data_IF_661475145308
#
_entry.id   IF_661475145308
#
_cell.length_a   1.000
_cell.length_b   1.000
_cell.length_c   1.000
_cell.angle_alpha   90.00
_cell.angle_beta   90.00
_cell.angle_gamma   90.00
#
_symmetry.space_group_name_H-M   'P 1'
#
loop_
_entity.id
_entity.type
_entity.pdbx_description
1 polymer ?
#
# COMPACT_ATOMS: atom_id res chain seq x y z
N UNK A 1 19.86 17.00 -7.42
CA UNK A 1 20.93 15.61 -6.55
C UNK A 1 19.94 15.43 -5.16
N UNK A 2 19.10 16.43 -4.57
CA UNK A 2 18.79 15.90 -3.12
C UNK A 2 17.20 15.20 -3.02
N UNK A 3 16.92 15.45 -4.07
CA UNK A 3 15.17 14.86 -3.81
C UNK A 3 15.80 13.18 -4.04
N UNK A 4 16.90 13.22 -5.44
CA UNK A 4 16.92 11.70 -5.68
C UNK A 4 17.17 10.88 -4.84
N UNK A 5 18.23 11.18 -3.91
CA UNK A 5 18.48 10.87 -2.37
C UNK A 5 17.54 10.01 -1.56
N UNK A 6 16.56 11.50 -1.39
CA UNK A 6 15.63 11.25 -0.34
C UNK A 6 14.55 10.05 -1.34
N UNK A 7 14.40 9.85 -2.55
CA UNK A 7 13.91 8.86 -3.35
C UNK A 7 14.42 7.11 -2.96
N UNK A 8 15.58 7.17 -3.06
CA UNK A 8 15.94 6.48 -2.33
C UNK A 8 16.05 6.08 -0.99
N UNK A 9 16.14 6.93 -0.44
CA UNK A 9 15.79 6.31 1.81
C UNK A 9 14.56 6.09 1.30
N UNK A 10 13.29 6.64 0.25
CA UNK A 10 12.16 6.58 0.92
C UNK A 10 11.84 5.15 -0.04
N UNK A 11 12.60 4.30 -0.85
CA UNK A 11 12.73 2.73 -1.29
C UNK A 11 13.11 2.16 -0.50
N UNK A 12 14.15 2.47 -0.06
CA UNK A 12 14.73 1.63 1.19
C UNK A 12 13.95 1.32 2.76
N UNK A 13 13.34 2.65 3.51
CA UNK A 13 12.49 2.65 4.11
C UNK A 13 11.26 2.13 3.90
N UNK A 14 11.01 2.51 2.62
CA UNK A 14 9.01 2.49 2.60
C UNK A 14 8.89 0.98 2.03
N UNK A 15 9.76 0.41 1.44
CA UNK A 15 9.78 -0.90 0.20
C UNK A 15 10.50 -1.63 1.45
N UNK A 16 11.56 -1.87 1.04
CA UNK A 16 12.83 -3.13 1.07
C UNK A 16 12.62 -3.50 2.49
N UNK A 17 13.01 -2.38 3.22
CA UNK A 17 13.13 -2.38 4.75
C UNK A 17 11.82 -3.54 6.00
N UNK A 18 10.63 -3.21 5.01
CA UNK A 18 9.39 -3.82 5.68
C UNK A 18 9.22 -5.34 5.04
N UNK A 19 9.75 -5.60 3.37
CA UNK A 19 10.29 -6.61 2.81
C UNK A 19 11.09 -7.86 4.15
N UNK A 20 12.01 -7.30 3.67
CA UNK A 20 13.43 -7.87 4.98
C UNK A 20 12.96 -7.97 6.37
N UNK A 21 12.50 -7.53 6.91
CA UNK A 21 11.58 -7.60 8.31
C UNK A 21 10.33 -8.15 8.49
N UNK A 22 9.76 -8.48 6.82
CA UNK A 22 8.43 -9.84 7.01
C UNK A 22 9.53 -11.16 6.77
N UNK A 23 10.15 -11.10 6.13
CA UNK A 23 10.63 -12.50 5.77
C UNK A 23 11.74 -13.11 6.81
N UNK A 24 12.81 -11.63 7.54
CA UNK A 24 13.19 -12.45 8.49
C UNK A 24 11.76 -12.29 9.76
N UNK A 25 11.00 -12.13 9.65
CA UNK A 25 9.88 -12.17 11.06
C UNK A 25 9.43 -14.04 10.67
N UNK A 26 8.81 -14.01 9.25
CA UNK A 26 8.51 -15.45 8.63
C UNK A 26 9.90 -16.68 9.34
N UNK A 27 11.29 -16.22 9.39
CA UNK A 27 12.15 -17.28 9.48
C UNK A 27 11.84 -17.68 10.78
N UNK A 28 11.18 -16.58 11.65
CA UNK A 28 11.72 -16.65 13.48
C UNK A 28 10.14 -16.84 14.10
N UNK A 29 9.23 -17.02 13.11
CA UNK A 29 7.71 -17.53 13.71
C UNK A 29 7.07 -16.22 14.17
N UNK A 30 7.48 -14.85 14.19
CA UNK A 30 6.83 -14.16 14.52
C UNK A 30 5.90 -13.26 13.57
N UNK A 31 4.53 -14.39 13.53
CA UNK A 31 3.70 -13.81 12.27
C UNK A 31 3.08 -12.56 12.58
N UNK A 32 3.10 -11.65 13.74
CA UNK A 32 2.35 -10.59 14.07
C UNK A 32 3.13 -9.35 13.37
N UNK A 33 4.28 -9.42 13.18
CA UNK A 33 5.34 -8.78 12.50
C UNK A 33 5.73 -8.66 11.18
N UNK A 34 4.98 -10.09 10.89
CA UNK A 34 4.84 -10.29 9.03
C UNK A 34 3.42 -9.41 8.47
N UNK A 35 2.51 -9.70 9.61
CA UNK A 35 1.24 -9.26 9.26
C UNK A 35 1.15 -7.68 9.11
N UNK A 36 2.10 -6.91 10.11
CA UNK A 36 1.79 -5.73 10.12
C UNK A 36 2.88 -5.33 8.97
N UNK A 37 3.97 -6.05 8.58
CA UNK A 37 4.83 -5.58 7.87
C UNK A 37 4.27 -5.83 6.44
N UNK A 38 3.10 -6.91 5.56
CA UNK A 38 2.58 -6.74 4.88
C UNK A 38 1.61 -6.12 4.71
N UNK A 39 0.85 -5.82 5.54
CA UNK A 39 -0.27 -4.04 5.94
C UNK A 39 0.66 -3.25 5.14
N UNK A 40 1.58 -2.78 5.71
CA UNK A 40 2.33 -1.72 5.53
C UNK A 40 2.85 -1.34 4.10
N UNK A 41 3.43 -2.74 3.43
CA UNK A 41 4.01 -3.11 2.04
C UNK A 41 2.66 -2.71 1.15
N UNK A 42 1.77 -3.07 1.57
CA UNK A 42 0.17 -2.45 0.85
C UNK A 42 -0.26 -1.30 0.86
N UNK A 43 -0.09 -0.65 2.01
CA UNK A 43 -0.17 0.49 2.17
C UNK A 43 0.53 1.63 1.52
N UNK A 44 1.85 1.39 1.22
CA UNK A 44 2.97 1.83 0.72
C UNK A 44 2.72 1.90 -0.81
N UNK A 45 2.20 1.19 -1.35
CA UNK A 45 1.95 1.11 -2.99
C UNK A 45 0.76 1.76 -3.31
N UNK A 46 -0.33 1.67 -2.89
CA UNK A 46 -1.59 1.94 -2.79
C UNK A 46 -1.23 3.76 -2.55
N UNK A 47 -0.62 3.95 -1.77
CA UNK A 47 -0.26 5.52 -1.07
C UNK A 47 0.70 6.19 -2.28
N UNK A 48 1.44 4.99 -3.19
CA UNK A 48 2.46 6.12 -3.96
C UNK A 48 2.03 6.04 -5.18
N UNK A 49 1.18 4.95 -5.32
CA UNK A 49 0.27 4.98 -6.46
C UNK A 49 -1.09 5.86 -6.66
N UNK A 50 -1.52 6.04 -5.97
CA UNK A 50 -2.83 7.03 -5.83
C UNK A 50 -2.54 8.80 -5.32
N UNK A 51 -1.93 8.30 -3.91
CA UNK A 51 -2.02 9.38 -3.05
C UNK A 51 -0.18 10.58 -3.60
N UNK A 52 0.32 9.77 -3.60
CA UNK A 52 1.88 10.44 -4.31
C UNK A 52 1.55 10.94 -5.71
N UNK A 53 1.04 10.19 -6.55
CA UNK A 53 0.81 10.74 -7.94
C UNK A 53 -0.17 11.63 -8.05
N UNK A 54 -1.35 11.77 -6.93
CA UNK A 54 -2.50 13.31 -7.30
C UNK A 54 -1.38 14.31 -6.44
N UNK A 55 -1.61 13.93 -5.01
CA UNK A 55 -1.33 14.91 -4.25
C UNK A 55 -0.28 15.54 -3.87
N UNK A 56 0.82 14.50 -4.48
CA UNK A 56 2.23 14.79 -4.34
C UNK A 56 2.61 15.62 -5.65
N UNK A 57 2.05 15.58 -6.49
CA UNK A 57 2.29 16.29 -7.87
C UNK A 57 2.15 17.70 -7.29
N UNK A 58 0.79 18.11 -6.61
CA UNK A 58 0.41 19.96 -6.69
C UNK A 58 1.42 20.23 -5.37
N UNK A 59 1.43 19.32 -4.31
CA UNK A 59 2.71 19.99 -3.14
C UNK A 59 4.06 20.05 -3.76
N UNK A 60 4.53 19.60 -4.54
CA UNK A 60 5.40 19.29 -5.73
C UNK A 60 5.99 20.66 -5.81
N UNK A 61 5.02 20.58 -6.99
CA UNK A 61 4.61 22.57 -7.34
C UNK A 61 5.30 23.84 -6.69
N UNK A 62 5.11 23.51 -4.78
CA UNK A 62 4.74 24.25 -3.87
C UNK A 62 6.49 24.22 -3.69
N UNK A 63 6.86 23.22 -3.16
CA UNK A 63 7.89 22.60 -2.61
C UNK A 63 8.43 21.32 -2.52
N UNK A 64 9.21 20.70 -3.64
CA UNK A 64 9.85 19.56 -3.94
C UNK A 64 10.41 18.95 -2.69
N UNK A 65 11.62 19.91 -1.71
CA UNK A 65 11.92 19.56 -1.02
C UNK A 65 11.36 19.51 0.40
N UNK A 66 10.14 20.16 0.86
CA UNK A 66 9.03 20.04 1.83
C UNK A 66 8.78 18.71 1.53
N UNK A 67 8.05 18.50 0.16
CA UNK A 67 7.47 16.99 -0.02
C UNK A 67 8.25 15.91 0.07
N UNK A 68 9.29 15.96 0.04
CA UNK A 68 10.09 15.15 -0.15
C UNK A 68 10.56 14.92 1.37
N UNK A 69 10.59 15.92 2.06
CA UNK A 69 10.81 15.27 3.70
C UNK A 69 9.27 14.99 4.16
N UNK A 70 8.77 15.65 4.10
CA UNK A 70 6.98 15.20 4.78
C UNK A 70 6.92 13.54 4.36
N UNK A 71 7.51 12.73 3.20
CA UNK A 71 7.16 11.63 2.87
C UNK A 71 8.14 11.15 2.82
N UNK A 72 9.05 11.08 3.51
CA UNK A 72 10.05 10.57 4.25
C UNK A 72 9.34 10.17 5.79
N UNK A 73 8.71 10.98 6.37
CA UNK A 73 8.74 11.01 7.14
C UNK A 73 7.18 10.59 7.95
N UNK A 74 6.37 10.20 7.18
CA UNK A 74 5.15 9.60 6.95
C UNK A 74 5.52 7.91 6.55
N UNK A 75 6.70 7.85 6.05
CA UNK A 75 7.15 6.30 6.35
C UNK A 75 7.46 5.81 7.00
N UNK A 76 8.80 6.82 7.87
CA UNK A 76 9.22 6.19 9.05
C UNK A 76 8.56 6.20 10.27
N UNK A 77 7.21 6.86 10.51
CA UNK A 77 6.15 6.67 11.35
C UNK A 77 5.24 5.49 11.23
N UNK A 78 5.02 5.09 10.03
CA UNK A 78 3.95 4.25 9.56
C UNK A 78 4.62 3.01 10.17
N UNK A 79 5.81 2.75 9.53
CA UNK A 79 6.92 1.44 9.86
C UNK A 79 6.95 0.86 11.16
N UNK A 80 7.17 2.13 12.19
CA UNK A 80 7.05 1.86 13.94
C UNK A 80 5.88 1.21 14.26
N UNK A 81 6.02 0.15 14.77
CA UNK A 81 4.35 -0.49 15.12
C UNK A 81 3.88 -0.09 16.47
N UNK A 82 4.93 0.55 16.89
CA UNK A 82 4.45 1.08 18.36
C UNK A 82 3.05 2.57 18.29
N UNK A 83 3.09 2.96 17.58
CA UNK A 83 2.43 3.99 17.70
C UNK A 83 0.50 3.36 16.49
N UNK A 84 0.77 2.09 16.38
CA UNK A 84 -0.71 1.41 15.70
C UNK A 84 -1.19 2.15 14.49
N UNK A 85 -0.87 3.73 14.47
CA UNK A 85 -1.43 4.55 13.04
C UNK A 85 -1.83 3.53 11.91
N UNK A 86 -1.28 2.39 11.77
CA UNK A 86 -1.52 1.82 10.27
C UNK A 86 -2.38 0.61 10.99
N UNK A 87 -2.62 0.01 11.77
CA UNK A 87 -4.16 -0.41 12.33
C UNK A 87 -5.17 0.50 12.35
N UNK A 88 -5.16 1.95 13.02
CA UNK A 88 -6.42 2.57 12.90
C UNK A 88 -6.89 3.12 11.25
N UNK A 89 -5.67 3.26 10.29
CA UNK A 89 -6.20 3.63 9.03
C UNK A 89 -7.00 1.92 8.69
N UNK A 90 -6.68 1.27 8.43
CA UNK A 90 -7.62 0.04 8.66
C UNK A 90 -9.00 -0.41 8.80
N UNK A 91 -8.64 0.03 10.25
CA UNK A 91 -10.40 -0.13 10.61
C UNK A 91 -10.98 1.10 10.32
N UNK A 92 -10.61 2.20 10.18
CA UNK A 92 -11.55 3.59 9.38
C UNK A 92 -11.46 3.16 7.92
N UNK A 93 -10.51 2.98 7.64
CA UNK A 93 -11.32 2.51 6.03
C UNK A 93 -12.03 1.14 6.04
N UNK A 94 -12.10 0.23 6.88
CA UNK A 94 -12.83 -0.64 7.25
C UNK A 94 -14.01 -0.02 7.38
N UNK A 95 -14.41 0.59 8.51
CA UNK A 95 -15.85 1.28 8.92
C UNK A 95 -16.37 1.81 7.72
N UNK A 96 -15.68 2.56 6.78
CA UNK A 96 -15.71 3.19 5.66
C UNK A 96 -16.73 1.84 4.85
N UNK A 97 -16.06 1.05 4.42
CA UNK A 97 -16.18 -0.11 3.42
C UNK A 97 -17.78 -0.41 3.68
N UNK A 98 -17.83 -0.79 5.57
CA UNK A 98 -18.75 -1.60 5.34
C UNK A 98 -19.84 -0.51 5.89
N UNK A 99 -19.75 0.93 5.95
CA UNK A 99 -20.45 1.80 6.12
C UNK A 99 -21.25 1.92 4.69
N UNK A 100 -20.29 2.53 3.65
CA UNK A 100 -20.93 2.27 2.45
C UNK A 100 -20.95 1.32 1.11
N UNK A 101 -21.01 -0.16 1.67
CA UNK A 101 -21.15 -1.32 1.07
C UNK A 101 -20.09 -1.15 -0.07
N UNK A 102 -18.99 -1.07 -0.03
CA UNK A 102 -18.03 -0.43 -1.10
C UNK A 102 -17.13 -1.74 -1.77
N UNK A 103 -17.27 -2.71 -0.76
CA UNK A 103 -17.02 -4.81 -1.27
C UNK A 103 -17.90 -4.63 -2.21
N UNK A 104 -19.37 -4.54 -1.61
CA UNK A 104 -20.52 -5.23 -2.41
C UNK A 104 -20.26 -4.35 -4.07
N UNK A 105 -19.97 -3.09 -3.88
CA UNK A 105 -19.54 -2.38 -5.37
C UNK A 105 -18.53 -3.00 -6.07
N UNK A 106 -17.56 -2.84 -5.80
CA UNK A 106 -16.03 -3.69 -5.88
C UNK A 106 -16.79 -5.13 -6.73
N UNK A 107 -17.06 -5.83 -5.54
CA UNK A 107 -17.64 -7.29 -6.00
C UNK A 107 -18.20 -7.31 -7.51
N UNK A 108 -19.23 -6.54 -7.34
CA UNK A 108 -20.64 -6.63 -8.19
C UNK A 108 -19.92 -5.37 -9.73
N UNK A 109 -19.32 -4.65 -9.55
CA UNK A 109 -19.34 -3.91 -10.59
C UNK A 109 -17.49 -4.21 -11.24
N UNK A 110 -16.62 -4.59 -10.64
CA UNK A 110 -15.41 -4.85 -10.69
C UNK A 110 -14.83 -6.69 -11.14
N UNK A 111 -15.30 -7.33 -9.95
CA UNK A 111 -14.44 -8.57 -9.54
C UNK A 111 -15.28 -9.91 -10.30
N UNK A 112 -16.91 -9.41 -10.16
CA UNK A 112 -17.72 -10.34 -11.29
C UNK A 112 -17.61 -10.24 -12.54
N UNK A 113 -17.55 -9.54 -12.96
CA UNK A 113 -17.51 -9.43 -14.42
C UNK A 113 -15.63 -9.47 -15.12
N UNK A 114 -14.52 -9.47 -14.45
CA UNK A 114 -13.52 -9.24 -14.80
C UNK A 114 -13.70 -11.22 -14.54
N UNK A 115 -13.84 -11.72 -13.26
CA UNK A 115 -14.11 -13.45 -13.04
C UNK A 115 -14.95 -13.95 -14.34
N UNK A 116 -16.02 -13.24 -14.86
CA UNK A 116 -16.37 -14.18 -15.82
C UNK A 116 -16.01 -13.64 -17.19
N UNK A 117 -14.67 -12.54 -17.65
CA UNK A 117 -14.09 -12.59 -18.68
C UNK A 117 -13.11 -13.68 -18.98
N UNK A 118 -12.51 -13.75 -17.45
CA UNK A 118 -11.13 -14.68 -17.08
C UNK A 118 -11.86 -16.26 -17.33
N UNK A 119 -12.56 -16.62 -17.17
CA UNK A 119 -13.52 -17.71 -17.28
C UNK A 119 -13.81 -17.94 -18.54
N UNK A 120 -14.20 -16.81 -19.66
CA UNK A 120 -14.95 -17.26 -20.69
C UNK A 120 -13.35 -17.36 -21.55
N UNK A 121 -12.10 -16.71 -21.37
CA UNK A 121 -10.96 -16.75 -21.77
C UNK A 121 -10.13 -18.43 -21.71
N UNK A 122 -9.94 -18.96 -20.32
CA UNK A 122 -10.09 -20.51 -20.08
C UNK A 122 -10.71 -21.20 -20.74
N UNK A 123 -12.12 -21.05 -20.87
CA UNK A 123 -13.10 -22.09 -21.71
C UNK A 123 -12.58 -22.15 -22.85
N UNK A 124 -12.58 -21.03 -23.70
CA UNK A 124 -11.86 -21.25 -24.89
C UNK A 124 -10.64 -21.74 -25.27
N UNK A 125 -9.48 -21.47 -24.16
CA UNK A 125 -8.20 -22.08 -23.99
C UNK A 125 -8.51 -23.33 -23.94
N UNK A 126 -9.67 -24.03 -23.21
CA UNK A 126 -9.19 -25.56 -22.87
C UNK A 126 -10.39 -26.06 -23.94
N UNK A 127 -10.79 -25.44 -24.97
CA UNK A 127 -11.76 -26.18 -26.05
C UNK A 127 -10.32 -26.32 -27.40
N UNK A 128 -9.35 -25.90 -27.35
CA UNK A 128 -8.25 -25.57 -28.07
C UNK A 128 -7.41 -27.04 -27.75
#
# INVERSE_FOLDING_TARGET
MLCFLFKIMIFMVGYLLPVGLSLHGWKHKKYEIVEYCLKYIFFFVIFESLVTTSIGAIIYKISGFIWCLLHLALYVILIMPKFDYLNIIYEQVSKFNSQNNVTLYLNNYIINPLNSQVNKIVKKLKTL
#
